data_IF_593293844485
#
_entry.id   IF_593293844485
#
_cell.length_a   1.000
_cell.length_b   1.000
_cell.length_c   1.000
_cell.angle_alpha   90.00
_cell.angle_beta   90.00
_cell.angle_gamma   90.00
#
_symmetry.space_group_name_H-M   'P 1'
#
loop_
_entity.id
_entity.type
_entity.pdbx_description
1 polymer ?
#
# COMPACT_ATOMS: atom_id res chain seq x y z
N UNK A 1 -14.67 -18.50 -49.07
CA UNK A 1 -14.87 -18.86 -47.48
C UNK A 1 -14.07 -17.74 -46.76
N UNK A 2 -15.08 -16.26 -46.66
CA UNK A 2 -14.42 -15.80 -45.64
C UNK A 2 -14.33 -15.96 -44.48
N UNK A 3 -13.31 -16.39 -43.24
CA UNK A 3 -13.64 -16.94 -42.17
C UNK A 3 -13.09 -15.74 -41.21
N UNK A 4 -14.33 -15.19 -41.00
CA UNK A 4 -14.59 -14.22 -39.70
C UNK A 4 -13.32 -13.32 -38.89
N UNK A 5 -12.96 -12.96 -38.91
CA UNK A 5 -11.41 -12.06 -38.11
C UNK A 5 -12.29 -11.04 -37.31
N UNK A 6 -14.01 -10.58 -37.43
CA UNK A 6 -13.91 -9.00 -36.66
C UNK A 6 -14.14 -9.93 -34.89
N UNK A 7 -14.41 -10.89 -35.18
CA UNK A 7 -14.52 -11.09 -33.11
C UNK A 7 -13.17 -11.26 -32.62
N UNK A 8 -12.19 -12.02 -33.84
CA UNK A 8 -10.53 -11.39 -32.78
C UNK A 8 -10.35 -10.27 -32.80
N UNK A 9 -10.48 -9.81 -33.63
CA UNK A 9 -9.96 -8.21 -33.36
C UNK A 9 -11.05 -7.27 -32.44
N UNK A 10 -12.51 -7.57 -32.09
CA UNK A 10 -13.02 -6.48 -30.90
C UNK A 10 -12.54 -7.60 -29.49
N UNK A 11 -11.96 -8.77 -29.79
CA UNK A 11 -11.99 -9.54 -28.47
C UNK A 11 -10.53 -8.91 -28.25
N UNK A 12 -9.36 -8.31 -28.60
CA UNK A 12 -8.13 -7.87 -29.10
C UNK A 12 -8.58 -6.54 -28.35
N UNK A 13 -9.41 -5.56 -28.84
CA UNK A 13 -9.43 -4.87 -28.08
C UNK A 13 -10.31 -3.90 -26.78
N UNK A 14 -10.88 -5.70 -25.71
CA UNK A 14 -11.56 -5.34 -25.04
C UNK A 14 -10.38 -6.32 -23.85
N UNK A 15 -9.04 -6.63 -24.32
CA UNK A 15 -8.08 -7.32 -23.24
C UNK A 15 -7.51 -5.82 -23.08
N UNK A 16 -7.55 -4.68 -23.85
CA UNK A 16 -6.44 -3.43 -23.82
C UNK A 16 -7.04 -2.54 -22.86
N UNK A 17 -8.78 -2.48 -22.49
CA UNK A 17 -10.13 -1.63 -21.84
C UNK A 17 -9.08 -2.20 -20.09
N UNK A 18 -8.21 -1.71 -20.12
CA UNK A 18 -7.81 -1.73 -18.57
C UNK A 18 -8.81 -0.45 -17.82
N UNK A 19 -9.61 -0.35 -17.33
CA UNK A 19 -10.32 1.02 -16.49
C UNK A 19 -9.37 1.90 -15.48
N UNK A 20 -7.96 2.26 -16.01
CA UNK A 20 -7.47 2.97 -15.09
C UNK A 20 -8.03 4.01 -14.71
N UNK A 21 -8.51 3.59 -13.28
CA UNK A 21 -9.37 4.97 -12.60
C UNK A 21 -8.47 5.83 -11.97
N UNK A 22 -8.16 6.78 -12.88
CA UNK A 22 -7.00 7.99 -12.26
C UNK A 22 -6.96 8.58 -11.21
N UNK A 23 -7.13 8.31 -10.20
CA UNK A 23 -7.39 9.96 -8.89
C UNK A 23 -6.73 10.41 -9.09
N UNK A 24 -7.33 11.97 -8.98
CA UNK A 24 -6.33 13.17 -8.62
C UNK A 24 -6.64 13.81 -7.08
N UNK A 25 -4.89 13.55 -6.36
CA UNK A 25 -4.66 13.85 -4.91
C UNK A 25 -5.10 14.90 -4.43
N UNK A 26 -4.57 16.22 -5.23
CA UNK A 26 -5.12 17.74 -4.80
C UNK A 26 -6.20 18.33 -4.97
N UNK A 27 -6.89 17.52 -6.10
CA UNK A 27 -8.73 17.68 -6.23
C UNK A 27 -9.35 17.38 -5.11
N UNK A 28 -8.87 16.06 -4.74
CA UNK A 28 -9.83 14.73 -3.70
C UNK A 28 -9.39 15.78 -2.38
N UNK A 29 -8.03 16.19 -1.76
CA UNK A 29 -7.56 16.96 -0.51
C UNK A 29 -8.22 18.10 -0.64
N UNK A 30 -8.23 18.71 -2.19
CA UNK A 30 -8.96 20.21 -1.62
C UNK A 30 -10.36 19.91 -1.48
N UNK A 31 -11.17 18.85 -1.10
CA UNK A 31 -12.37 18.81 -0.49
C UNK A 31 -12.70 19.20 1.22
N UNK A 32 -11.50 19.09 1.53
CA UNK A 32 -10.74 18.76 3.14
C UNK A 32 -10.42 19.87 3.59
N UNK A 33 -10.80 20.73 3.86
CA UNK A 33 -9.89 22.20 4.49
C UNK A 33 -8.86 21.94 5.51
N UNK A 34 -9.08 21.01 6.25
CA UNK A 34 -8.72 20.70 7.35
C UNK A 34 -6.91 19.83 7.30
N UNK A 35 -6.64 19.50 5.60
CA UNK A 35 -5.54 18.88 5.35
C UNK A 35 -5.51 19.78 3.83
N UNK A 36 -5.33 21.24 3.73
CA UNK A 36 -5.00 22.56 2.81
C UNK A 36 -3.48 22.42 2.99
N UNK A 37 -3.03 22.58 4.33
CA UNK A 37 -1.46 23.04 4.10
C UNK A 37 -0.80 21.59 3.77
N UNK A 38 -1.11 20.66 3.99
CA UNK A 38 -0.41 19.48 3.44
C UNK A 38 -0.83 18.97 2.22
N UNK A 39 -1.65 19.47 1.36
CA UNK A 39 -2.15 19.62 -0.12
C UNK A 39 -1.09 20.68 -0.79
N UNK A 40 -0.89 21.53 -0.32
CA UNK A 40 -0.21 22.45 -1.03
C UNK A 40 1.28 22.15 -0.71
N UNK A 41 1.73 21.36 0.53
CA UNK A 41 2.80 20.73 0.22
C UNK A 41 3.32 19.50 -1.07
N UNK A 42 2.39 19.04 -0.78
CA UNK A 42 2.36 17.92 -1.77
C UNK A 42 2.36 18.44 -3.39
N UNK A 43 2.19 19.78 -3.50
CA UNK A 43 2.33 20.48 -4.70
C UNK A 43 3.14 20.95 -4.79
N UNK A 44 3.66 21.45 -4.02
CA UNK A 44 5.09 22.36 -4.20
C UNK A 44 6.13 21.53 -4.04
N UNK A 45 6.23 20.47 -3.27
CA UNK A 45 7.12 19.44 -3.63
C UNK A 45 7.13 18.97 -5.21
N UNK A 46 6.18 19.03 -5.81
CA UNK A 46 5.98 18.26 -6.98
C UNK A 46 5.56 16.67 -6.91
N UNK A 47 5.58 16.09 -5.57
CA UNK A 47 4.77 15.00 -5.61
C UNK A 47 3.42 14.73 -5.72
N UNK A 48 2.70 15.68 -5.68
CA UNK A 48 1.11 15.23 -6.31
C UNK A 48 1.30 14.75 -7.68
N UNK A 49 2.12 14.91 -8.50
CA UNK A 49 2.51 14.43 -10.28
C UNK A 49 2.51 12.81 -9.62
N UNK A 50 3.79 12.17 -9.13
CA UNK A 50 4.07 11.60 -8.47
C UNK A 50 3.32 10.59 -8.34
N UNK A 51 2.22 11.16 -7.22
CA UNK A 51 0.79 10.34 -6.63
C UNK A 51 0.27 9.99 -7.87
N UNK A 52 -0.26 10.95 -8.36
CA UNK A 52 -1.22 11.23 -9.25
C UNK A 52 -1.21 9.96 -10.50
N UNK A 53 0.03 9.48 -11.02
CA UNK A 53 0.85 8.52 -11.77
C UNK A 53 0.79 7.00 -11.19
N UNK A 54 -0.01 6.85 -9.71
CA UNK A 54 -0.22 5.82 -9.47
C UNK A 54 -1.47 5.05 -9.59
N UNK A 55 -1.76 3.71 -10.01
CA UNK A 55 -3.23 3.24 -9.89
C UNK A 55 -3.68 2.99 -8.85
N UNK A 56 -3.12 2.59 -7.44
CA UNK A 56 -2.95 2.36 -6.05
C UNK A 56 -2.22 3.35 -5.18
N UNK A 57 -2.55 3.65 -3.90
CA UNK A 57 -1.81 3.87 -3.16
C UNK A 57 -2.39 4.28 -1.73
N UNK A 58 -2.17 4.30 -0.63
CA UNK A 58 -2.21 4.65 0.86
C UNK A 58 -1.78 6.50 0.91
N UNK A 59 -2.52 7.52 0.96
CA UNK A 59 -1.70 8.33 1.49
C UNK A 59 -2.15 8.83 3.42
N UNK A 60 -1.17 8.79 3.47
CA UNK A 60 -0.94 9.20 5.30
C UNK A 60 -1.60 10.64 5.10
N UNK A 61 -2.54 11.36 5.60
CA UNK A 61 -2.45 12.69 5.32
C UNK A 61 -2.25 13.40 6.78
N UNK A 62 -1.80 14.60 6.90
CA UNK A 62 -1.13 15.02 8.21
C UNK A 62 -2.07 16.67 8.21
N UNK A 63 -2.80 16.85 9.34
CA UNK A 63 -4.25 17.89 9.35
C UNK A 63 -3.14 19.47 9.73
N UNK A 64 -4.17 20.32 9.41
CA UNK A 64 -3.21 21.66 9.35
C UNK A 64 -2.78 22.05 10.40
N UNK A 65 -3.09 21.30 11.87
CA UNK A 65 -2.38 22.04 13.36
C UNK A 65 -1.23 20.84 13.48
N UNK A 66 -0.89 19.95 12.58
CA UNK A 66 -0.20 18.88 13.20
C UNK A 66 0.76 18.98 12.31
N UNK A 67 1.25 20.00 10.78
CA UNK A 67 2.23 19.81 9.75
C UNK A 67 4.21 20.05 10.67
N UNK A 68 4.08 20.94 11.76
CA UNK A 68 4.93 20.96 12.49
C UNK A 68 6.13 21.54 11.46
N UNK A 69 7.38 20.99 11.34
CA UNK A 69 8.59 21.46 10.69
C UNK A 69 8.54 21.33 9.42
N UNK A 70 7.53 20.39 9.01
CA UNK A 70 7.73 20.16 7.48
C UNK A 70 8.00 21.41 6.60
N UNK A 71 6.96 22.47 6.75
CA UNK A 71 6.66 23.86 5.90
C UNK A 71 8.19 24.65 5.63
N UNK A 72 9.45 24.72 6.98
CA UNK A 72 10.43 24.83 6.89
C UNK A 72 11.64 24.33 6.15
N UNK A 73 11.51 22.78 5.63
CA UNK A 73 12.22 21.85 4.59
C UNK A 73 12.65 22.22 3.34
N UNK A 74 13.99 21.89 3.11
CA UNK A 74 14.17 22.32 1.57
C UNK A 74 13.23 21.59 0.96
N UNK A 75 12.86 21.49 -0.77
CA UNK A 75 11.76 21.21 -1.16
C UNK A 75 12.23 19.75 -1.70
N UNK A 76 13.60 19.73 -1.83
CA UNK A 76 13.91 18.24 -1.76
C UNK A 76 13.70 17.30 -0.51
N UNK A 77 14.25 17.54 0.48
CA UNK A 77 14.12 17.31 1.73
C UNK A 77 12.34 17.04 1.97
N UNK A 78 11.90 17.93 1.96
CA UNK A 78 10.37 17.93 2.49
C UNK A 78 9.83 16.63 0.99
N UNK A 79 9.82 16.63 -0.25
CA UNK A 79 9.39 15.32 -1.35
C UNK A 79 9.82 14.53 -0.74
N UNK A 80 11.47 13.88 -0.05
CA UNK A 80 11.69 12.46 0.58
C UNK A 80 10.80 12.42 1.83
N UNK A 81 10.83 13.21 2.74
CA UNK A 81 9.60 13.11 3.38
C UNK A 81 7.95 12.77 3.77
N UNK A 82 7.68 13.64 2.33
CA UNK A 82 6.47 13.47 1.97
C UNK A 82 6.11 11.95 1.13
N UNK A 83 7.12 11.65 0.39
CA UNK A 83 6.82 10.08 -0.20
C UNK A 83 7.05 9.13 0.83
N UNK A 84 7.66 8.93 2.26
CA UNK A 84 7.73 8.22 3.10
C UNK A 84 6.25 8.25 3.56
N UNK A 85 5.38 9.33 3.56
CA UNK A 85 3.66 8.94 3.63
C UNK A 85 2.58 8.88 2.63
N UNK A 86 3.86 8.15 1.53
CA UNK A 86 2.56 7.67 0.53
C UNK A 86 3.33 6.12 0.79
N UNK A 87 2.21 5.26 1.14
CA UNK A 87 2.00 3.79 0.88
C UNK A 87 1.99 3.26 -0.30
N UNK A 88 2.43 1.84 -1.33
CA UNK A 88 2.35 1.54 -2.46
C UNK A 88 1.55 0.56 -2.63
N UNK A 89 0.84 0.52 -1.41
CA UNK A 89 -0.33 -0.40 -1.39
C UNK A 89 -1.65 0.35 -0.96
N UNK A 90 -3.22 -0.44 -0.43
CA UNK A 90 -4.16 0.09 -0.59
C UNK A 90 -4.82 -0.69 0.79
N UNK A 91 -4.58 0.45 2.13
CA UNK A 91 -4.86 0.02 3.60
C UNK A 91 -6.03 0.84 3.58
N UNK A 92 -7.43 0.62 3.60
CA UNK A 92 -8.69 1.15 4.80
C UNK A 92 -8.18 0.44 6.63
N UNK A 93 -9.34 1.23 7.30
CA UNK A 93 -9.39 0.87 8.10
C UNK A 93 -9.74 -0.80 8.57
N UNK A 94 -10.84 -1.14 7.67
CA UNK A 94 -10.99 -2.55 7.95
C UNK A 94 -9.82 -3.44 7.48
N UNK A 95 -8.95 -3.06 6.44
CA UNK A 95 -7.52 -3.83 6.13
C UNK A 95 -6.68 -3.80 7.32
N UNK A 96 -6.86 -2.70 7.96
CA UNK A 96 -6.27 -2.65 9.47
C UNK A 96 -6.58 -3.03 10.36
N UNK A 97 -7.99 -3.01 10.53
CA UNK A 97 -8.57 -3.88 11.78
C UNK A 97 -8.39 -5.19 11.52
N UNK A 98 -8.03 -6.34 10.45
CA UNK A 98 -7.91 -7.51 10.34
C UNK A 98 -6.44 -7.79 10.37
N UNK A 99 -5.22 -6.84 11.22
CA UNK A 99 -4.48 -7.02 11.93
C UNK A 99 -4.10 -7.64 13.39
N UNK A 100 -4.36 -8.73 13.59
CA UNK A 100 -4.72 -9.11 15.08
C UNK A 100 -3.31 -8.83 16.14
N UNK A 101 -3.51 -7.26 16.45
CA UNK A 101 -2.10 -7.03 17.20
C UNK A 101 -0.55 -7.30 16.80
N UNK A 102 -0.73 -7.18 15.63
CA UNK A 102 0.59 -7.57 14.42
C UNK A 102 1.43 -6.39 14.25
N UNK A 103 2.55 -6.06 14.14
CA UNK A 103 3.21 -5.10 13.36
C UNK A 103 3.27 -5.45 11.98
N UNK A 104 3.19 -4.73 11.27
CA UNK A 104 2.66 -4.58 9.45
C UNK A 104 4.08 -3.85 8.73
N UNK A 105 5.01 -4.10 8.17
CA UNK A 105 5.80 -3.52 7.13
C UNK A 105 5.26 -2.83 5.48
N UNK A 106 5.24 -1.62 5.89
CA UNK A 106 4.50 -1.18 4.57
C UNK A 106 5.83 -0.52 3.49
N UNK A 107 5.75 -0.80 2.26
CA UNK A 107 6.83 -0.32 1.26
C UNK A 107 6.34 1.36 0.82
N UNK A 108 7.05 2.56 0.66
CA UNK A 108 6.60 3.41 0.35
C UNK A 108 6.97 4.52 -0.80
N UNK A 109 6.51 5.05 -1.47
CA UNK A 109 6.50 5.78 -2.82
C UNK A 109 8.75 6.06 -2.69
N UNK A 110 8.91 6.04 -1.44
CA UNK A 110 10.68 7.31 -0.60
C UNK A 110 11.41 5.79 -1.31
N UNK A 111 10.64 4.62 -0.74
CA UNK A 111 11.64 2.86 -1.23
C UNK A 111 11.83 3.24 -2.70
N UNK A 112 10.65 3.53 -3.75
CA UNK A 112 10.50 3.30 -4.94
C UNK A 112 11.40 4.45 -5.61
N UNK A 113 11.34 5.52 -5.01
CA UNK A 113 12.48 6.82 -5.35
C UNK A 113 13.74 6.31 -6.05
N UNK A 114 14.47 4.83 -5.14
CA UNK A 114 15.45 4.77 -5.37
C UNK A 114 16.55 5.08 -4.56
N UNK A 115 16.20 6.61 -3.64
CA UNK A 115 16.85 7.28 -3.01
C UNK A 115 16.69 6.98 -1.50
N UNK A 116 15.79 6.00 -0.90
CA UNK A 116 16.06 5.51 0.50
C UNK A 116 17.50 4.85 0.75
N UNK A 117 17.95 5.04 2.00
CA UNK A 117 19.02 4.02 2.40
C UNK A 117 18.64 2.92 3.42
N UNK A 118 19.02 2.24 3.03
CA UNK A 118 18.07 0.91 4.10
C UNK A 118 16.70 0.81 4.72
N UNK A 119 16.16 0.85 5.67
CA UNK A 119 14.50 1.26 5.69
C UNK A 119 14.30 2.64 5.87
N UNK A 120 14.81 3.26 5.18
CA UNK A 120 14.36 4.90 5.50
C UNK A 120 12.84 4.66 4.66
N UNK A 121 12.61 3.54 3.34
CA UNK A 121 11.51 3.61 2.51
C UNK A 121 10.39 2.89 3.50
N UNK A 122 10.67 2.59 3.98
CA UNK A 122 9.44 1.71 5.09
C UNK A 122 8.92 2.75 5.89
N UNK A 123 7.28 2.11 6.20
CA UNK A 123 7.15 2.39 7.90
C UNK A 123 6.85 0.80 8.55
N UNK A 124 6.05 0.91 9.69
CA UNK A 124 5.79 0.22 10.20
C UNK A 124 4.72 0.57 10.99
N UNK A 125 3.45 0.22 10.35
CA UNK A 125 1.86 0.26 11.42
C UNK A 125 1.78 -0.82 12.43
N UNK A 126 1.88 -0.57 13.57
CA UNK A 126 1.03 -1.36 14.77
C UNK A 126 -0.42 -1.48 15.24
N UNK A 127 -0.64 -2.58 14.69
CA UNK A 127 -2.21 -2.78 15.79
C UNK A 127 -2.06 -2.99 17.24
N UNK A 128 -2.73 -2.07 18.23
CA UNK A 128 -2.62 -2.14 19.48
C UNK A 128 -3.90 -1.47 20.70
N UNK A 129 -4.29 -2.38 21.07
CA UNK A 129 -5.39 -1.51 21.95
C UNK A 129 -6.59 -0.91 21.29
N UNK A 130 -6.88 -1.64 19.95
CA UNK A 130 -7.83 -1.33 18.99
C UNK A 130 -7.92 0.14 18.05
N UNK A 131 -6.21 0.36 18.29
CA UNK A 131 -5.55 1.58 17.77
C UNK A 131 -4.99 1.29 16.67
N UNK A 132 -4.40 1.78 15.39
CA UNK A 132 -3.01 1.83 14.74
C UNK A 132 -2.31 2.79 15.31
N UNK A 133 -0.82 2.80 15.03
CA UNK A 133 0.04 3.54 15.30
C UNK A 133 1.57 3.31 14.03
N UNK A 134 1.56 4.57 13.06
CA UNK A 134 2.68 4.15 12.35
C UNK A 134 3.98 4.80 12.95
N UNK A 135 5.01 4.28 12.65
CA UNK A 135 5.89 4.77 12.31
C UNK A 135 6.95 4.48 11.33
N UNK A 136 8.37 5.07 11.45
CA UNK A 136 9.45 4.74 10.16
C UNK A 136 9.94 3.30 11.03
N UNK A 137 10.07 2.47 9.56
CA UNK A 137 10.77 1.03 9.98
C UNK A 137 12.27 1.16 10.50
N UNK A 138 12.93 2.24 10.25
CA UNK A 138 14.41 2.26 10.60
C UNK A 138 14.77 2.23 12.59
N UNK A 139 15.73 1.24 12.39
CA UNK A 139 15.92 1.29 13.42
C UNK A 139 16.43 1.96 14.86
N UNK A 140 15.29 2.10 16.02
CA UNK A 140 14.98 2.80 16.83
C UNK A 140 14.53 4.16 16.35
N UNK A 141 13.53 4.04 15.25
CA UNK A 141 13.28 5.71 15.25
C UNK A 141 11.62 5.25 15.97
N UNK A 142 11.24 6.59 16.57
CA UNK A 142 9.79 6.81 16.93
C UNK A 142 8.49 5.93 16.04
N UNK A 143 7.77 5.62 16.75
CA UNK A 143 6.54 5.10 16.46
C UNK A 143 5.36 5.81 17.35
N UNK A 144 5.05 6.76 17.07
CA UNK A 144 3.94 8.10 17.65
C UNK A 144 2.96 8.58 16.34
N UNK A 145 3.18 8.00 15.39
CA UNK A 145 2.11 8.33 14.78
C UNK A 145 0.62 7.40 14.07
N UNK A 146 -0.68 8.48 15.00
CA UNK A 146 -1.69 7.62 15.69
C UNK A 146 -2.69 7.42 14.26
N UNK A 147 -3.53 6.62 13.83
CA UNK A 147 -4.43 6.81 12.96
C UNK A 147 -5.95 7.73 13.90
N UNK A 148 -6.29 8.55 13.29
CA UNK A 148 -7.02 9.57 13.80
C UNK A 148 -8.41 9.13 13.38
N UNK A 149 -8.63 9.61 11.83
CA UNK A 149 -9.73 9.03 11.10
C UNK A 149 -9.46 8.57 9.38
N UNK A 150 -10.39 8.17 8.82
CA UNK A 150 -10.64 7.83 7.48
C UNK A 150 -11.00 8.99 6.94
N UNK A 151 -10.30 9.47 6.29
CA UNK A 151 -10.53 10.65 5.64
C UNK A 151 -12.00 10.66 4.54
N UNK A 152 -11.34 9.84 3.35
CA UNK A 152 -11.37 9.27 1.87
C UNK A 152 -11.02 7.76 1.76
N UNK A 153 -12.02 7.04 1.07
CA UNK A 153 -11.55 5.77 0.88
C UNK A 153 -12.34 5.31 -0.61
N UNK A 154 -11.62 5.03 -1.83
CA UNK A 154 -12.04 4.36 -3.01
C UNK A 154 -11.11 3.12 -2.88
N UNK A 155 -12.06 1.76 -2.75
CA UNK A 155 -11.40 0.79 -2.95
C UNK A 155 -10.92 -0.05 -3.66
N UNK A 156 -9.58 -0.19 -3.30
CA UNK A 156 -8.62 -0.85 -4.60
C UNK A 156 -8.01 0.03 -5.19
N UNK A 157 -8.15 1.86 -5.21
CA UNK A 157 -7.50 2.59 -5.58
C UNK A 157 -7.02 3.40 -4.75
N UNK A 158 -7.48 3.99 -4.02
CA UNK A 158 -6.91 4.91 -2.90
C UNK A 158 -7.51 5.47 -1.67
N UNK A 159 -6.63 5.18 -0.54
CA UNK A 159 -6.98 5.47 0.66
C UNK A 159 -6.41 6.65 1.25
N UNK A 160 -7.41 7.56 2.07
CA UNK A 160 -6.35 8.70 2.73
C UNK A 160 -6.72 8.63 4.25
N UNK A 161 -6.45 8.53 5.15
CA UNK A 161 -5.67 7.98 6.27
C UNK A 161 -5.44 9.51 6.91
N UNK A 162 -6.05 9.85 8.18
CA UNK A 162 -5.34 10.82 8.54
C UNK A 162 -4.63 10.45 9.71
N UNK A 163 -3.64 10.88 9.74
CA UNK A 163 -2.59 11.19 11.10
C UNK A 163 -2.67 11.58 11.88
N UNK A 164 -2.16 11.38 13.36
CA UNK A 164 -2.14 12.60 14.67
C UNK A 164 -0.88 13.28 14.34
N UNK A 165 0.40 13.14 13.72
CA UNK A 165 1.82 13.99 13.47
C UNK A 165 2.18 13.17 12.52
N UNK A 166 3.57 13.85 11.74
CA UNK A 166 4.40 13.28 11.13
C UNK A 166 5.21 12.24 11.26
N UNK A 167 5.41 11.63 10.37
CA UNK A 167 6.45 10.44 10.46
C UNK A 167 7.78 10.75 10.44
N UNK A 168 8.60 11.06 11.90
CA UNK A 168 10.06 11.37 11.17
C UNK A 168 10.73 9.80 10.70
N UNK A 169 11.26 10.01 10.12
CA UNK A 169 12.78 8.78 9.28
C UNK A 169 13.96 9.27 9.44
N UNK A 170 14.55 8.29 10.59
CA UNK A 170 16.08 8.89 10.62
C UNK A 170 16.95 9.39 9.72
N UNK A 171 17.40 9.72 9.39
CA UNK A 171 18.62 10.36 8.52
C UNK A 171 18.01 10.48 6.84
N UNK A 172 16.84 11.08 6.87
CA UNK A 172 16.24 11.27 5.70
C UNK A 172 16.98 12.56 4.96
N UNK A 173 16.99 13.38 5.61
CA UNK A 173 17.49 14.55 4.96
C UNK A 173 19.11 14.34 4.59
N UNK A 174 19.83 13.63 4.62
CA UNK A 174 21.10 12.99 4.91
C UNK A 174 22.37 13.52 5.54
N UNK A 175 21.34 13.57 7.14
CA UNK A 175 22.57 13.93 8.01
C UNK A 175 22.78 12.42 8.70
N UNK A 176 22.20 11.62 8.33
CA UNK A 176 22.92 10.11 8.80
C UNK A 176 24.35 9.66 7.95
N UNK A 177 25.54 9.25 8.49
CA UNK A 177 26.44 9.02 7.84
C UNK A 177 26.34 7.81 7.51
N UNK A 178 26.68 7.17 6.25
CA UNK A 178 26.32 5.78 5.76
C UNK A 178 26.76 4.56 6.92
N UNK A 179 26.27 3.93 7.29
CA UNK A 179 27.14 2.87 8.07
C UNK A 179 27.56 1.47 7.22
N UNK A 180 28.81 1.84 7.33
CA UNK A 180 29.73 1.32 6.63
C UNK A 180 30.01 -0.11 6.76
N UNK A 181 29.34 -0.86 5.74
CA UNK A 181 29.27 -2.65 5.69
C UNK A 181 30.30 -3.39 6.77
N UNK A 182 29.02 -3.91 7.03
CA UNK A 182 30.01 -4.84 8.51
C UNK A 182 31.57 -5.80 7.53
N UNK A 183 32.51 -5.11 7.97
CA UNK A 183 33.64 -5.71 7.42
C UNK A 183 33.69 -7.42 6.86
N UNK A 184 33.83 -7.41 6.05
CA UNK A 184 34.44 -8.97 5.62
C UNK A 184 35.25 -9.55 6.21
N UNK A 185 34.44 -10.95 7.06
CA UNK A 185 35.26 -11.53 7.74
C UNK A 185 36.82 -11.38 7.13
N UNK A 186 37.61 -11.39 8.05
CA UNK A 186 39.18 -11.33 7.49
C UNK A 186 39.60 -12.78 7.30
N UNK A 187 39.42 -13.53 6.03
CA UNK A 187 40.44 -15.19 6.02
C UNK A 187 41.38 -14.61 6.59
N UNK A 188 42.15 -15.17 7.62
CA UNK A 188 43.56 -15.17 8.34
C UNK A 188 44.57 -15.57 7.32
N UNK A 189 45.52 -14.64 7.05
CA UNK A 189 46.55 -15.59 6.18
C UNK A 189 47.31 -16.83 7.06
N UNK A 190 47.32 -17.59 6.11
CA UNK A 190 48.27 -18.93 6.84
C UNK A 190 49.35 -18.72 6.17
N UNK A 191 50.69 -17.97 6.96
CA UNK A 191 51.60 -18.35 6.96
C UNK A 191 52.01 -19.08 6.00
N UNK A 192 53.14 -19.12 4.63
CA UNK A 192 53.55 -19.43 3.52
C UNK A 192 55.55 -18.80 3.62
N UNK A 193 56.57 -19.73 3.93
CA UNK A 193 57.34 -19.83 2.98
C UNK A 193 57.74 -20.20 1.73
N UNK A 194 58.39 -20.07 0.73
CA UNK A 194 58.18 -20.52 -0.78
C UNK A 194 59.79 -21.62 -0.71
N UNK A 195 59.00 -22.42 -2.21
CA UNK A 195 60.06 -23.51 -2.50
C UNK A 195 61.01 -24.07 -1.44
N UNK A 196 61.53 -25.25 -2.47
CA UNK A 196 61.79 -25.87 -4.36
C UNK A 196 61.49 -27.12 -3.46
N UNK A 197 61.42 -27.80 -5.39
CA UNK A 197 60.89 -29.18 -5.21
C UNK A 197 62.39 -30.31 -5.42
N UNK A 198 62.74 -31.50 -5.37
CA UNK A 198 61.52 -32.49 -6.37
C UNK A 198 61.53 -33.77 -5.74
N UNK A 199 60.35 -34.52 -6.37
CA UNK A 199 59.95 -35.71 -6.92
C UNK A 199 60.63 -37.02 -5.76
N UNK A 200 59.97 -37.36 -5.20
CA UNK A 200 59.30 -39.09 -6.31
C UNK A 200 58.38 -40.26 -5.48
N UNK A 201 58.20 -41.16 -5.99
CA UNK A 201 56.61 -42.00 -6.25
C UNK A 201 55.90 -42.31 -4.48
N UNK A 202 54.59 -43.26 -4.39
CA UNK A 202 53.96 -43.94 -5.44
C UNK A 202 52.32 -43.91 -5.23
N UNK A 203 51.70 -44.83 -5.97
CA UNK A 203 50.61 -45.05 -5.59
C UNK A 203 49.28 -44.61 -4.82
N UNK A 204 48.30 -44.40 -5.48
CA UNK A 204 46.76 -45.12 -5.57
C UNK A 204 45.99 -44.74 -3.99
N UNK A 205 45.03 -45.36 -4.11
CA UNK A 205 43.78 -45.50 -5.13
C UNK A 205 42.38 -44.33 -5.00
N UNK A 206 41.75 -44.59 -5.34
CA UNK A 206 40.16 -44.52 -5.79
C UNK A 206 39.06 -45.38 -5.87
N UNK A 207 38.14 -45.77 -5.11
CA UNK A 207 36.55 -44.84 -5.08
C UNK A 207 36.58 -44.47 -3.53
N UNK A 208 35.16 -44.38 -3.11
CA UNK A 208 33.74 -44.06 -4.12
C UNK A 208 32.34 -43.07 -3.64
N UNK A 209 31.73 -42.79 -4.00
CA UNK A 209 30.19 -42.95 -3.70
C UNK A 209 29.80 -42.87 -2.26
N UNK A 210 28.68 -42.21 -1.84
CA UNK A 210 27.32 -42.75 -1.69
C UNK A 210 26.62 -41.13 -1.57
N UNK A 211 25.46 -40.78 -2.53
CA UNK A 211 24.29 -41.22 -2.16
C UNK A 211 23.64 -40.35 -0.40
N UNK A 212 23.51 -38.93 -0.95
CA UNK A 212 21.94 -38.83 -1.42
C UNK A 212 21.00 -39.40 -0.12
N UNK A 213 20.11 -37.85 0.54
CA UNK A 213 18.87 -38.79 1.09
C UNK A 213 18.51 -36.98 1.27
N UNK A 214 17.41 -36.92 0.86
CA UNK A 214 16.19 -35.92 1.07
C UNK A 214 14.94 -36.27 1.39
N UNK A 215 14.74 -36.58 2.57
CA UNK A 215 12.67 -36.56 2.60
C UNK A 215 12.24 -34.92 2.92
N UNK A 216 10.90 -34.79 2.21
CA UNK A 216 9.84 -35.20 2.39
C UNK A 216 9.43 -34.20 3.61
N UNK A 217 8.03 -32.92 2.99
CA UNK A 217 6.94 -33.08 2.63
C UNK A 217 5.98 -34.12 4.09
N UNK A 218 5.49 -33.01 4.55
CA UNK A 218 4.07 -33.60 5.13
C UNK A 218 2.87 -32.93 5.12
N UNK A 219 1.86 -33.60 4.36
CA UNK A 219 0.49 -32.85 4.59
C UNK A 219 -0.11 -33.27 5.73
N UNK A 220 -1.63 -32.85 5.62
CA UNK A 220 -2.30 -33.13 6.50
C UNK A 220 -2.66 -32.43 8.20
N UNK A 221 -3.55 -32.27 9.08
CA UNK A 221 -5.29 -32.11 8.34
C UNK A 221 -5.89 -31.48 9.57
N UNK A 222 -7.06 -31.20 8.94
CA UNK A 222 -8.16 -30.73 9.89
C UNK A 222 -9.10 -31.62 10.43
N UNK A 223 -9.54 -30.63 11.43
CA UNK A 223 -10.98 -31.32 12.01
C UNK A 223 -11.75 -30.49 12.00
N UNK A 224 -13.55 -29.94 11.36
CA UNK A 224 -14.50 -30.39 11.96
C UNK A 224 -15.16 -29.65 12.56
N UNK A 225 -16.75 -29.10 12.52
CA UNK A 225 -16.92 -27.74 13.08
C UNK A 225 -18.11 -28.20 14.16
N UNK A 226 -18.61 -27.45 15.74
CA UNK A 226 -19.66 -27.78 16.11
C UNK A 226 -21.09 -26.89 15.68
N UNK A 227 -21.99 -27.57 16.07
CA UNK A 227 -23.69 -27.21 15.43
C UNK A 227 -24.17 -26.91 16.80
N UNK A 228 -25.01 -26.10 17.02
CA UNK A 228 -26.77 -26.27 18.04
C UNK A 228 -27.05 -24.58 17.40
N UNK A 229 -28.16 -24.45 16.76
CA UNK A 229 -29.48 -24.46 17.42
C UNK A 229 -29.46 -23.05 18.40
N UNK A 230 -30.56 -22.14 18.04
CA UNK A 230 -32.33 -22.30 17.60
C UNK A 230 -32.72 -21.01 16.71
N UNK A 231 -33.63 -21.01 16.61
CA UNK A 231 -34.79 -19.77 16.50
C UNK A 231 -36.61 -20.07 16.37
N UNK A 232 -37.25 -19.43 15.92
CA UNK A 232 -37.32 -17.67 16.93
C UNK A 232 -38.93 -17.37 16.68
N UNK A 233 -39.27 -16.72 17.68
CA UNK A 233 -40.16 -15.91 17.93
C UNK A 233 -40.40 -14.51 18.79
N UNK A 234 -40.96 -13.38 18.43
CA UNK A 234 -42.13 -13.38 17.82
C UNK A 234 -41.98 -11.79 18.01
N UNK A 235 -43.26 -11.40 16.86
CA UNK A 235 -44.08 -9.72 16.60
C UNK A 235 -45.79 -10.22 17.68
N UNK A 236 -46.39 -9.57 18.26
CA UNK A 236 -47.45 -8.93 16.90
C UNK A 236 -47.44 -7.25 17.24
N UNK A 237 -48.06 -7.16 16.17
CA UNK A 237 -49.37 -5.72 16.26
C UNK A 237 -49.31 -4.40 17.24
N UNK A 238 -49.16 -3.86 16.47
CA UNK A 238 -50.43 -2.67 15.60
C UNK A 238 -51.22 -1.75 16.34
N UNK A 239 -50.89 -0.54 16.81
CA UNK A 239 -52.33 -0.18 16.85
C UNK A 239 -51.54 1.76 16.37
N UNK A 240 -52.80 2.68 16.00
CA UNK A 240 -52.84 4.20 15.46
C UNK A 240 -54.14 4.24 14.92
N UNK A 241 -54.48 5.71 15.04
CA UNK A 241 -54.23 7.25 15.62
C UNK A 241 -55.27 7.83 15.97
N UNK A 242 -55.29 8.97 16.28
CA UNK A 242 -55.15 10.15 15.21
C UNK A 242 -54.62 11.52 16.05
N UNK A 243 -54.91 12.43 14.66
CA UNK A 243 -54.48 13.80 15.16
C UNK A 243 -53.08 14.42 15.22
N UNK A 244 -52.87 15.63 15.08
CA UNK A 244 -53.22 16.31 14.13
C UNK A 244 -51.85 17.16 13.57
N UNK A 245 -52.47 17.94 11.88
CA UNK A 245 -51.64 19.45 11.44
C UNK A 245 -50.52 19.13 10.92
N UNK A 246 -50.69 19.27 9.66
CA UNK A 246 -49.37 19.74 8.29
C UNK A 246 -49.59 21.26 8.23
N UNK A 247 -48.86 22.34 7.31
CA UNK A 247 -48.21 21.83 6.18
C UNK A 247 -47.12 22.66 6.38
N UNK A 248 -45.67 23.18 5.26
CA UNK A 248 -45.80 22.47 3.84
C UNK A 248 -44.11 22.26 4.08
N UNK A 249 -43.89 20.52 2.95
CA UNK A 249 -42.38 20.41 2.97
C UNK A 249 -42.02 21.60 1.62
N UNK A 250 -40.57 22.25 1.98
CA UNK A 250 -39.95 22.64 0.36
C UNK A 250 -39.79 21.61 -0.70
N UNK A 251 -39.58 22.05 -2.13
CA UNK A 251 -39.40 21.07 -2.83
C UNK A 251 -38.32 20.89 -3.03
N UNK A 252 -38.03 19.31 -2.99
CA UNK A 252 -37.07 18.70 -3.72
C UNK A 252 -37.18 18.56 -5.26
N UNK A 253 -35.70 19.37 -6.40
CA UNK A 253 -36.10 19.26 -7.90
C UNK A 253 -34.91 17.86 -7.91
N UNK A 254 -35.94 16.46 -8.55
CA UNK A 254 -35.48 15.72 -8.67
C UNK A 254 -35.03 15.66 -9.82
N UNK A 255 -33.69 16.16 -10.25
CA UNK A 255 -33.56 16.37 -11.71
C UNK A 255 -32.86 14.93 -11.80
N UNK A 256 -33.65 13.91 -13.07
CA UNK A 256 -33.70 12.51 -13.60
C UNK A 256 -32.69 12.67 -14.58
N UNK A 257 -31.54 12.83 -14.77
CA UNK A 257 -30.70 12.63 -15.64
C UNK A 257 -30.58 11.20 -16.25
N UNK A 258 -31.03 10.69 -17.46
CA UNK A 258 -31.08 9.27 -18.10
C UNK A 258 -30.32 9.56 -18.91
N UNK A 259 -29.00 9.56 -18.38
CA UNK A 259 -27.98 9.31 -19.73
C UNK A 259 -28.23 7.88 -20.42
N UNK A 260 -29.11 7.37 -21.43
CA UNK A 260 -28.86 5.95 -21.75
C UNK A 260 -27.78 6.13 -22.83
N UNK A 261 -26.43 5.77 -23.03
CA UNK A 261 -25.84 5.91 -23.87
C UNK A 261 -25.60 4.67 -24.72
N UNK A 262 -26.51 4.96 -26.02
CA UNK A 262 -26.82 4.09 -27.29
C UNK A 262 -25.49 3.91 -27.86
N UNK A 263 -24.93 2.83 -27.78
CA UNK A 263 -23.23 2.58 -29.14
C UNK A 263 -23.91 1.70 -29.59
N UNK A 264 -24.73 2.61 -31.06
CA UNK A 264 -25.07 1.75 -32.23
C UNK A 264 -24.16 1.49 -32.47
N UNK A 265 -22.93 0.38 -33.14
CA UNK A 265 -21.77 -0.06 -33.81
C UNK A 265 -22.88 -0.43 -35.36
N UNK A 266 -22.34 1.01 -35.99
CA UNK A 266 -23.01 0.74 -37.48
C UNK A 266 -21.56 0.31 -38.14
N UNK A 267 -21.69 -1.10 -38.57
CA UNK A 267 -20.60 -1.49 -39.59
C UNK A 267 -21.37 -1.45 -41.10
N UNK A 268 -20.76 -0.89 -41.39
CA UNK A 268 -20.76 -0.59 -42.66
C UNK A 268 -19.90 -1.59 -43.99
N UNK A 269 -20.20 -2.55 -44.17
CA UNK A 269 -19.59 -3.77 -45.05
C UNK A 269 -20.14 -2.95 -46.41
N UNK A 270 -18.98 -2.33 -47.43
CA UNK A 270 -18.98 -2.38 -48.56
C UNK A 270 -17.95 -3.72 -49.61
N UNK A 271 -18.78 -3.82 -50.41
CA UNK A 271 -18.11 -5.38 -51.30
C UNK A 271 -16.69 -5.21 -51.60
#
# INVERSE_FOLDING_TARGET
MSRSTVPLLCSFLILFASSASAFNITRILGQYPDYSTFNELLSKSGLATDINSRGTITLLAIPNGAVGDLTSKSDDVLKRVLATHVVLDYYDPMKLQRMKDKTAKMTTMYQQSGKAAYDQGFLNVTARDGSFIFGSAVVGAQRNSKLEKSVMNQPYNISILGISQPIVTPGIDGTMAPISAPPPKANTPKSSPVAEAPAEEEEAEAPSEEEAEAPAEEEAEAPAPSKDADAPAGAPDADAPPADQAPPPSSAAKLKVSFGLFVVLATIILA
#
